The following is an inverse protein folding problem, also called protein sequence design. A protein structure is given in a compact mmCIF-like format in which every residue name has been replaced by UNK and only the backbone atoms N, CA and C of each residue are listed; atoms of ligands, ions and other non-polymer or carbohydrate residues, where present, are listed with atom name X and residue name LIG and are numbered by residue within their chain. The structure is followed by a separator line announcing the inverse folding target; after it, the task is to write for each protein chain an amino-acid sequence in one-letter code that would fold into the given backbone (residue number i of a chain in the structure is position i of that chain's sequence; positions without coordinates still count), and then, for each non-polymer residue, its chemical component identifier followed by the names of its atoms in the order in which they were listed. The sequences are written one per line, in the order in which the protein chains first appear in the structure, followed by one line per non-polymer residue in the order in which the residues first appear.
data_IF_859298437524
#
_entry.id   IF_859298437524
#
_cell.length_a   1.000
_cell.length_b   1.000
_cell.length_c   1.000
_cell.angle_alpha   90.00
_cell.angle_beta   90.00
_cell.angle_gamma   90.00
#
_symmetry.space_group_name_H-M   'P 1'
#
loop_
_entity.id
_entity.type
_entity.pdbx_description
1 polymer ?
#
# COMPACT_ATOMS: atom_id res chain seq x y z
N UNK A 1 -13.45 15.40 7.64
CA UNK A 1 -13.90 14.84 6.61
C UNK A 1 -11.73 14.22 5.95
N UNK A 2 -11.17 13.49 5.49
CA UNK A 2 -10.23 13.19 5.41
C UNK A 2 -9.86 13.38 3.68
N UNK A 3 -8.77 14.25 3.54
CA UNK A 3 -8.33 13.95 2.27
C UNK A 3 -7.66 12.51 1.42
N UNK A 4 -7.61 12.32 0.81
CA UNK A 4 -6.75 10.62 0.68
C UNK A 4 -6.48 11.06 -0.98
N UNK A 5 -4.97 11.34 -0.54
CA UNK A 5 -3.64 11.87 -2.09
C UNK A 5 -3.51 10.42 -2.64
N UNK A 6 -4.01 10.21 -3.58
CA UNK A 6 -4.19 8.62 -4.38
C UNK A 6 -3.74 8.38 -5.53
N UNK A 7 -3.16 7.05 -5.78
CA UNK A 7 -3.57 6.47 -7.31
C UNK A 7 -3.77 5.06 -7.26
N UNK A 8 -4.63 4.64 -8.44
CA UNK A 8 -4.85 3.34 -7.93
C UNK A 8 -3.98 2.30 -8.20
N UNK A 9 -3.11 1.85 -7.30
CA UNK A 9 -1.92 1.41 -7.18
C UNK A 9 -1.71 0.13 -5.93
N UNK A 10 -1.50 -0.58 -6.25
CA UNK A 10 -0.78 -1.66 -4.49
C UNK A 10 -1.20 -0.60 -3.28
N UNK A 11 -0.23 0.29 -3.07
CA UNK A 11 0.32 1.13 -2.23
C UNK A 11 -1.30 2.23 -1.26
N UNK A 12 -1.83 2.69 -2.52
CA UNK A 12 -2.89 3.32 -2.74
C UNK A 12 -4.39 2.40 -2.41
N UNK A 13 -4.43 1.83 -2.51
CA UNK A 13 -5.44 0.79 -1.86
C UNK A 13 -5.59 0.11 -0.70
N UNK A 14 -4.07 0.35 -0.19
CA UNK A 14 -3.94 -0.01 1.44
C UNK A 14 -4.82 0.52 1.92
N UNK A 15 -5.15 2.51 2.11
CA UNK A 15 -5.57 3.17 2.55
C UNK A 15 -7.19 3.49 2.01
N UNK A 16 -7.07 3.37 0.92
CA UNK A 16 -8.80 3.23 0.35
C UNK A 16 -9.62 2.23 1.11
N UNK A 17 -8.94 0.94 1.27
CA UNK A 17 -9.73 -0.48 2.05
C UNK A 17 -9.65 0.32 3.16
N UNK A 18 -8.96 0.59 3.99
CA UNK A 18 -9.00 1.18 5.78
C UNK A 18 -10.52 2.15 5.44
N UNK A 19 -10.06 3.08 4.74
CA UNK A 19 -11.29 4.10 4.57
C UNK A 19 -12.76 3.69 4.58
N UNK A 20 -12.59 3.27 3.37
CA UNK A 20 -13.97 2.18 3.36
C UNK A 20 -14.72 1.44 4.53
N UNK A 21 -13.62 0.82 5.11
CA UNK A 21 -13.46 -0.27 6.16
C UNK A 21 -14.40 0.04 7.00
N UNK A 22 -13.94 1.46 7.97
CA UNK A 22 -14.39 1.99 8.77
C UNK A 22 -15.15 3.02 8.67
N UNK A 23 -15.35 3.34 7.32
CA UNK A 23 -16.99 4.12 7.14
C UNK A 23 -16.82 5.69 7.38
N UNK A 24 -15.40 5.95 7.12
CA UNK A 24 -15.32 7.60 7.64
C UNK A 24 -15.76 8.19 5.98
N UNK A 25 -16.00 9.53 6.08
CA UNK A 25 -16.47 10.66 4.86
C UNK A 25 -14.91 10.45 4.39
N UNK A 26 -14.67 10.47 2.97
CA UNK A 26 -13.00 10.80 2.49
C UNK A 26 -13.43 11.64 1.06
N UNK A 27 -12.58 12.34 0.64
CA UNK A 27 -12.37 12.87 -0.79
C UNK A 27 -10.83 12.37 -1.26
N UNK A 28 -11.19 11.35 -2.11
CA UNK A 28 -9.64 10.99 -2.98
C UNK A 28 -9.85 11.90 -3.83
N UNK A 29 -8.20 12.63 -4.07
CA UNK A 29 -7.60 13.53 -4.72
C UNK A 29 -6.58 12.44 -5.74
N UNK A 30 -6.71 12.31 -6.64
CA UNK A 30 -6.07 11.64 -8.33
C UNK A 30 -4.81 12.03 -8.00
N UNK A 31 -4.10 11.25 -8.01
CA UNK A 31 -2.36 11.40 -8.13
C UNK A 31 -2.30 11.01 -9.31
N UNK A 32 -1.19 12.17 -10.32
CA UNK A 32 -0.93 11.62 -11.53
C UNK A 32 0.43 11.54 -11.70
N UNK A 33 0.92 10.20 -10.79
CA UNK A 33 2.45 10.12 -11.03
C UNK A 33 3.20 10.27 -12.00
N UNK A 34 2.44 10.08 -13.01
CA UNK A 34 3.01 10.18 -14.95
C UNK A 34 3.58 11.38 -15.21
N UNK A 35 2.59 12.45 -14.57
CA UNK A 35 2.54 14.01 -14.95
C UNK A 35 3.25 14.83 -14.10
N UNK A 36 4.02 14.20 -12.72
CA UNK A 36 4.66 14.73 -11.49
C UNK A 36 3.94 15.59 -10.56
N UNK A 37 2.67 15.21 -10.54
CA UNK A 37 1.98 15.19 -9.17
C UNK A 37 2.49 15.31 -7.86
N UNK A 38 3.53 14.34 -7.51
CA UNK A 38 3.81 14.28 -6.38
C UNK A 38 5.64 14.94 -6.07
N UNK A 39 5.19 16.10 -6.80
CA UNK A 39 6.69 16.84 -6.95
C UNK A 39 6.31 18.20 -6.83
N UNK A 40 5.03 18.35 -6.50
CA UNK A 40 4.39 19.90 -6.49
C UNK A 40 4.94 20.17 -5.11
N UNK A 41 5.35 21.34 -4.60
CA UNK A 41 5.22 22.28 -2.96
C UNK A 41 3.94 21.78 -2.20
N UNK A 42 3.22 21.56 -2.85
CA UNK A 42 1.85 21.74 -1.75
C UNK A 42 2.01 20.18 -1.47
N UNK A 43 2.13 19.21 -2.39
CA UNK A 43 2.29 17.82 -2.24
C UNK A 43 3.67 17.60 -1.17
N UNK A 44 4.62 17.62 -1.92
CA UNK A 44 6.19 17.85 -0.48
C UNK A 44 5.64 18.43 0.69
N UNK A 45 4.87 19.45 1.13
CA UNK A 45 4.65 19.74 2.56
C UNK A 45 3.96 18.67 3.35
N UNK A 46 3.16 17.84 2.57
CA UNK A 46 2.24 16.56 2.92
C UNK A 46 3.18 15.43 2.91
N UNK A 47 3.75 14.85 2.13
CA UNK A 47 4.84 13.87 1.98
C UNK A 47 6.37 14.45 1.87
N UNK A 48 6.93 14.61 2.30
CA UNK A 48 8.25 14.72 2.12
C UNK A 48 8.98 13.61 1.17
N UNK A 49 8.60 12.61 1.30
CA UNK A 49 9.17 11.66 0.43
C UNK A 49 8.68 11.29 -1.06
N UNK A 50 7.82 12.64 -1.51
CA UNK A 50 7.48 12.66 -3.05
C UNK A 50 6.29 11.39 -3.18
N UNK A 51 5.77 10.50 -2.26
CA UNK A 51 5.67 9.20 -2.53
C UNK A 51 3.45 9.41 -2.00
N UNK A 52 2.94 8.80 -2.99
CA UNK A 52 1.71 8.70 -2.09
C UNK A 52 1.42 6.90 -1.89
N UNK A 53 0.81 6.63 -0.86
CA UNK A 53 -0.82 7.70 -0.25
C UNK A 53 0.17 8.22 0.69
N UNK A 54 -0.90 9.67 1.05
CA UNK A 54 -0.86 10.18 1.99
C UNK A 54 -1.67 10.89 2.35
N UNK A 55 -2.37 11.40 3.67
CA UNK A 55 -4.01 11.85 4.20
C UNK A 55 -3.54 13.42 5.19
N UNK A 56 -4.64 14.16 4.45
CA UNK A 56 -5.05 15.26 5.09
C UNK A 56 -6.63 15.06 6.06
N UNK A 57 -6.31 14.63 7.57
CA UNK A 57 -7.53 14.77 8.00
C UNK A 57 -7.88 16.15 8.96
N UNK A 58 -8.94 16.56 8.37
CA UNK A 58 -9.00 17.84 8.78
C UNK A 58 -10.08 17.60 10.03
N UNK A 59 -10.39 16.99 10.75
CA UNK A 59 -11.29 16.61 11.62
C UNK A 59 -10.46 15.55 12.98
N UNK A 60 -9.07 15.72 13.11
CA UNK A 60 -8.38 14.47 13.62
C UNK A 60 -9.01 13.91 15.24
N UNK A 61 -9.52 14.88 16.03
CA UNK A 61 -10.30 14.71 17.10
C UNK A 61 -9.51 14.78 17.71
N UNK A 62 -10.41 14.83 19.32
CA UNK A 62 -9.67 15.45 20.74
C UNK A 62 -7.66 15.18 21.11
N UNK A 63 -7.88 13.83 20.90
CA UNK A 63 -6.61 13.35 21.04
C UNK A 63 -5.65 13.59 20.01
N UNK A 64 -5.55 14.43 19.20
CA UNK A 64 -4.97 14.74 18.18
C UNK A 64 -5.09 16.25 18.39
N UNK A 65 -5.50 16.89 19.00
CA UNK A 65 -6.06 18.50 18.58
C UNK A 65 -7.14 19.61 17.73
N UNK A 66 -6.84 20.36 17.44
CA UNK A 66 -7.61 20.91 16.37
C UNK A 66 -7.79 21.54 15.43
N UNK A 67 -5.90 21.10 14.87
CA UNK A 67 -5.35 21.52 13.82
C UNK A 67 -5.65 19.90 12.96
N UNK A 68 -5.41 20.39 11.48
CA UNK A 68 -5.45 19.38 10.54
C UNK A 68 -4.04 18.48 11.11
N UNK A 69 -4.61 17.40 10.64
CA UNK A 69 -2.94 16.20 10.69
C UNK A 69 -3.11 15.73 9.45
N UNK A 70 -1.49 15.45 9.13
CA UNK A 70 -1.21 14.87 8.00
C UNK A 70 -0.63 13.61 8.02
N UNK A 71 -0.69 13.09 7.45
CA UNK A 71 0.19 11.76 7.57
C UNK A 71 0.67 10.54 6.24
N UNK A 72 1.44 10.62 6.15
CA UNK A 72 2.47 10.01 4.90
C UNK A 72 3.33 8.81 5.14
N UNK A 73 3.08 7.72 4.80
CA UNK A 73 3.52 6.54 4.70
C UNK A 73 2.31 5.79 4.92
N UNK A 74 2.16 4.27 4.28
CA UNK A 74 0.54 3.89 4.04
C UNK A 74 0.45 3.28 5.30
N UNK A 75 1.50 2.71 6.06
CA UNK A 75 1.72 1.44 7.43
C UNK A 75 0.97 2.84 8.38
N UNK A 76 1.91 3.65 8.80
CA UNK A 76 1.74 4.98 9.27
C UNK A 76 0.15 5.38 9.62
N UNK A 77 -0.62 5.64 8.35
CA UNK A 77 -1.91 6.51 8.01
C UNK A 77 -2.50 5.05 8.46
N UNK A 78 -2.02 3.45 8.20
CA UNK A 78 -3.56 2.58 8.74
C UNK A 78 -3.52 2.96 9.89
N UNK A 79 -2.34 3.00 10.69
CA UNK A 79 -2.05 2.63 12.07
C UNK A 79 -2.81 3.74 12.92
N UNK A 80 -2.72 5.30 12.10
CA UNK A 80 -3.54 6.77 12.51
C UNK A 80 -4.85 6.07 12.33
N UNK A 81 -5.50 5.76 11.44
CA UNK A 81 -6.53 5.32 11.09
C UNK A 81 -7.02 4.51 12.43
N UNK A 82 -6.83 3.54 12.41
CA UNK A 82 -7.40 2.37 13.46
C UNK A 82 -7.26 2.93 14.86
N UNK A 83 -6.19 3.55 15.54
CA UNK A 83 -6.42 4.66 16.92
C UNK A 83 -6.79 5.55 16.78
N UNK A 84 -7.80 6.35 15.75
CA UNK A 84 -8.54 7.64 15.56
C UNK A 84 -9.74 6.97 15.86
N UNK A 85 -10.10 5.52 14.93
CA UNK A 85 -11.35 4.98 15.38
C UNK A 85 -11.37 3.78 16.44
N UNK A 86 -10.62 3.33 17.21
CA UNK A 86 -10.58 1.96 17.85
C UNK A 86 -10.85 0.62 17.11
N UNK A 87 -10.64 0.56 15.52
CA UNK A 87 -10.79 -0.15 14.62
C UNK A 87 -9.79 -0.86 14.29
N UNK A 88 -9.65 -1.96 13.89
CA UNK A 88 -8.90 -3.21 13.32
C UNK A 88 -7.45 -3.04 13.30
N UNK A 89 -7.55 -2.73 14.88
CA UNK A 89 -6.02 -3.16 15.62
C UNK A 89 -5.98 -3.78 17.21
N UNK A 90 -5.51 -4.15 17.46
CA UNK A 90 -5.52 -4.50 19.26
C UNK A 90 -5.38 -3.24 19.70
N UNK A 91 -6.61 -3.35 21.36
CA UNK A 91 -6.26 -2.38 21.67
C UNK A 91 -5.47 -2.21 22.57
N UNK A 92 -5.43 -0.53 22.75
CA UNK A 92 -3.44 -0.18 23.49
C UNK A 92 -2.90 -1.10 24.78
N UNK A 93 -4.01 -1.50 25.39
CA UNK A 93 -3.59 -2.25 27.00
C UNK A 93 -3.10 -3.28 26.08
N UNK A 94 -3.05 -4.21 25.32
CA UNK A 94 -2.99 -5.42 24.90
C UNK A 94 -1.71 -5.21 24.19
N UNK A 95 -0.13 -5.10 24.87
CA UNK A 95 0.51 -4.96 24.38
C UNK A 95 1.73 -6.21 23.45
N UNK A 96 1.42 -7.25 23.81
CA UNK A 96 1.58 -8.71 22.80
C UNK A 96 0.97 -8.43 21.56
N UNK A 97 -0.05 -8.33 21.34
CA UNK A 97 -0.73 -8.32 20.42
C UNK A 97 -0.71 -7.35 19.30
N UNK A 98 -0.14 -5.80 20.21
CA UNK A 98 0.12 -4.84 19.60
C UNK A 98 1.85 -4.70 19.13
N UNK A 99 2.78 -6.02 19.57
CA UNK A 99 3.73 -5.82 19.31
C UNK A 99 3.54 -6.78 18.08
N UNK A 100 2.69 -7.63 18.06
CA UNK A 100 2.60 -8.39 16.93
C UNK A 100 2.15 -7.67 15.72
N UNK A 101 1.01 -6.51 15.98
CA UNK A 101 1.06 -5.67 14.85
C UNK A 101 2.16 -5.25 14.44
N UNK A 102 2.78 -4.88 15.47
CA UNK A 102 4.28 -3.97 14.54
C UNK A 102 4.96 -4.66 13.66
N UNK A 103 5.12 -5.86 14.12
CA UNK A 103 6.10 -6.55 13.53
C UNK A 103 5.27 -7.25 12.10
N UNK A 104 4.56 -7.23 11.83
CA UNK A 104 3.97 -7.38 10.00
C UNK A 104 3.77 -6.34 9.86
N UNK A 105 3.11 -5.05 10.13
CA UNK A 105 3.42 -3.80 9.60
C UNK A 105 4.72 -3.41 9.04
N UNK A 106 5.87 -3.63 10.29
CA UNK A 106 7.11 -3.58 9.37
C UNK A 106 7.47 -4.22 9.08
N UNK A 107 7.04 -5.50 8.60
CA UNK A 107 7.49 -6.89 7.29
C UNK A 107 7.01 -6.36 6.07
N UNK A 108 5.95 -5.73 6.31
CA UNK A 108 5.20 -5.59 5.35
C UNK A 108 6.08 -3.99 4.51
N UNK A 109 6.28 -3.17 5.04
CA UNK A 109 6.59 -1.75 4.76
C UNK A 109 8.25 -2.40 4.06
N UNK A 110 8.76 -2.76 4.96
CA UNK A 110 10.30 -2.99 4.85
C UNK A 110 10.66 -4.05 4.19
N UNK A 111 10.23 -5.14 3.59
CA UNK A 111 10.17 -6.27 2.83
C UNK A 111 8.91 -6.57 1.87
N UNK A 112 7.72 -6.94 1.71
CA UNK A 112 6.57 -7.71 1.34
C UNK A 112 6.88 -6.23 -0.55
N UNK A 113 6.30 -5.10 0.51
CA UNK A 113 6.10 -4.10 -0.66
C UNK A 113 7.02 -3.77 -1.52
N UNK A 114 8.26 -3.43 -0.71
CA UNK A 114 9.27 -2.98 -1.69
C UNK A 114 9.96 -3.71 -2.18
N UNK A 115 9.93 -5.35 -2.33
CA UNK A 115 10.44 -6.29 -3.07
C UNK A 115 9.34 -6.29 -4.27
N UNK A 116 8.28 -6.32 -3.80
CA UNK A 116 7.18 -6.69 -5.32
C UNK A 116 7.37 -4.93 -5.97
N UNK A 117 7.42 -3.93 -5.19
CA UNK A 117 7.38 -3.19 -6.38
C UNK A 117 8.97 -3.32 -6.63
N UNK A 118 9.86 -3.58 -6.81
CA UNK A 118 10.78 -3.91 -7.35
C UNK A 118 10.75 -5.20 -8.65
N UNK A 119 9.96 -5.79 -8.12
CA UNK A 119 9.26 -6.90 -8.92
C UNK A 119 8.79 -6.35 -10.16
N UNK A 120 8.01 -5.77 -9.64
CA UNK A 120 6.79 -4.73 -11.05
C UNK A 120 7.62 -3.51 -11.56
N UNK A 121 8.87 -3.20 -11.39
CA UNK A 121 10.13 -2.27 -11.56
C UNK A 121 10.62 -3.31 -13.08
N UNK A 122 11.58 -4.51 -12.31
CA UNK A 122 11.88 -5.12 -13.61
C UNK A 122 10.95 -5.69 -14.91
N UNK A 123 10.05 -6.00 -14.16
CA UNK A 123 8.98 -6.42 -15.16
C UNK A 123 8.37 -6.03 -16.22
N UNK A 124 8.17 -4.68 -15.95
CA UNK A 124 7.22 -3.57 -16.44
C UNK A 124 8.23 -2.70 -17.25
N UNK A 125 9.25 -2.19 -17.00
CA UNK A 125 9.44 -0.90 -17.10
C UNK A 125 11.31 -0.80 -16.75
N UNK A 126 11.78 -1.86 -16.13
CA UNK A 126 13.94 -1.99 -16.71
C UNK A 126 14.46 -2.20 -18.16
N UNK A 127 15.34 -1.25 -18.41
CA UNK A 127 15.73 -2.22 -19.80
C UNK A 127 16.05 -3.16 -19.87
N UNK A 128 15.80 -3.36 -20.83
CA UNK A 128 16.12 -5.15 -21.62
C UNK A 128 17.37 -5.81 -21.34
N UNK A 129 18.47 -5.17 -20.97
CA UNK A 129 20.03 -5.96 -20.75
C UNK A 129 19.79 -5.80 -19.11
N UNK A 130 18.71 -5.31 -18.23
CA UNK A 130 18.60 -5.45 -16.91
C UNK A 130 17.61 -5.84 -16.52
N UNK A 131 16.67 -6.38 -16.93
CA UNK A 131 15.25 -6.89 -16.72
C UNK A 131 15.44 -8.41 -16.43
N UNK A 132 15.94 -9.28 -16.96
CA UNK A 132 15.83 -10.50 -16.69
C UNK A 132 16.96 -10.55 -15.61
N UNK A 133 17.81 -10.43 -14.49
CA UNK A 133 18.40 -10.95 -13.73
C UNK A 133 17.91 -10.17 -12.42
N UNK A 134 17.60 -8.46 -13.03
CA UNK A 134 16.60 -8.24 -11.48
C UNK A 134 15.19 -8.68 -11.28
N UNK A 135 14.67 -9.19 -12.79
CA UNK A 135 12.89 -10.03 -12.66
C UNK A 135 13.09 -11.78 -11.96
N UNK A 136 14.65 -11.93 -11.89
CA UNK A 136 14.08 -13.39 -11.35
C UNK A 136 14.71 -13.49 -9.79
N UNK A 137 15.64 -12.04 -9.61
CA UNK A 137 16.24 -11.66 -8.27
C UNK A 137 15.06 -11.56 -7.27
N UNK A 138 14.04 -10.54 -7.60
CA UNK A 138 12.76 -9.91 -6.86
C UNK A 138 11.76 -11.22 -7.26
N UNK A 139 11.53 -12.15 -8.48
CA UNK A 139 10.53 -12.90 -8.08
C UNK A 139 10.87 -14.28 -6.92
N UNK A 140 12.43 -14.18 -6.70
CA UNK A 140 12.62 -14.90 -5.82
C UNK A 140 12.63 -14.76 -4.42
N UNK A 141 12.69 -13.52 -3.79
CA UNK A 141 12.03 -12.59 -2.55
C UNK A 141 10.78 -12.19 -2.60
N UNK A 142 9.86 -12.10 -3.43
CA UNK A 142 8.30 -12.36 -3.72
C UNK A 142 7.98 -13.54 -3.58
N UNK A 143 8.36 -14.58 -3.69
CA UNK A 143 8.21 -15.96 -3.66
C UNK A 143 8.18 -16.44 -2.18
N UNK A 144 9.90 -15.69 -1.75
CA UNK A 144 9.83 -15.90 0.17
C UNK A 144 8.85 -15.52 0.62
N UNK A 145 8.50 -14.19 0.06
CA UNK A 145 7.49 -13.42 1.21
C UNK A 145 6.12 -14.26 1.32
N UNK A 146 6.21 -14.92 0.10
CA UNK A 146 4.85 -15.73 0.41
C UNK A 146 4.60 -16.19 0.89
N UNK A 147 6.40 -17.47 1.28
CA UNK A 147 6.49 -18.47 1.92
C UNK A 147 6.26 -18.06 3.49
N UNK A 148 6.48 -16.86 3.64
CA UNK A 148 6.29 -16.33 5.18
C UNK A 148 5.10 -16.25 5.36
N UNK A 149 3.73 -15.34 4.42
CA UNK A 149 2.72 -15.56 4.80
C UNK A 149 1.76 -16.36 4.70
N UNK A 150 2.51 -17.63 4.21
CA UNK A 150 1.67 -18.90 4.01
C UNK A 150 2.33 -19.90 5.02
N UNK A 151 2.86 -20.00 6.09
CA UNK A 151 3.24 -20.24 7.08
C UNK A 151 2.58 -19.73 8.07
N UNK A 152 2.31 -18.02 7.80
CA UNK A 152 1.61 -17.17 9.30
C UNK A 152 0.08 -17.89 9.01
N UNK A 153 -0.60 -18.26 7.76
CA UNK A 153 -2.02 -18.22 7.57
C UNK A 153 -2.49 -19.89 7.81
N UNK A 154 -1.66 -20.81 7.84
CA UNK A 154 -1.56 -22.37 8.20
C UNK A 154 -2.83 -22.57 9.07
N UNK A 155 -2.72 -22.05 10.47
CA UNK A 155 -3.81 -21.85 11.00
C UNK A 155 -4.69 -20.98 11.50
N UNK A 156 -4.69 -19.92 10.51
CA UNK A 156 -5.89 -18.63 10.79
C UNK A 156 -6.05 -18.46 9.31
N UNK A 157 -7.10 -17.52 10.06
CA UNK A 157 -7.81 -16.68 8.96
C UNK A 157 -7.35 -15.24 8.40
N UNK A 158 -6.46 -14.99 9.10
CA UNK A 158 -6.08 -13.30 8.85
C UNK A 158 -4.58 -13.30 9.79
N UNK A 159 -3.89 -12.62 9.22
CA UNK A 159 -2.52 -12.23 9.86
C UNK A 159 -2.24 -12.28 11.52
N UNK A 160 -3.37 -11.60 12.38
CA UNK A 160 -3.60 -11.48 13.42
C UNK A 160 -4.45 -12.72 13.88
N UNK A 161 -5.03 -13.60 13.33
CA UNK A 161 -6.02 -14.03 13.58
C UNK A 161 -7.66 -13.36 13.56
N UNK A 162 -7.90 -12.11 13.37
CA UNK A 162 -9.28 -11.61 13.32
C UNK A 162 -8.49 -10.64 11.94
N UNK A 163 -9.43 -9.89 11.04
CA UNK A 163 -9.34 -8.82 10.04
C UNK A 163 -9.03 -7.90 10.64
N UNK A 164 -7.70 -7.04 10.03
CA UNK A 164 -6.94 -6.05 10.87
C UNK A 164 -6.28 -5.55 10.05
N UNK A 165 -5.67 -4.53 9.71
CA UNK A 165 -4.73 -3.25 9.01
C UNK A 165 -3.85 -4.03 8.83
N UNK A 166 -2.75 -5.31 8.87
CA UNK A 166 -2.21 -5.68 9.14
C UNK A 166 -2.25 -6.77 7.43
N UNK A 167 -3.46 -7.14 7.34
CA UNK A 167 -4.24 -7.70 6.48
C UNK A 167 -4.29 -6.07 5.20
N UNK A 168 -4.97 -5.61 5.56
CA UNK A 168 -5.24 -4.35 4.83
C UNK A 168 -3.98 -3.46 4.13
N UNK A 169 -2.65 -3.97 4.81
CA UNK A 169 -1.91 -3.08 4.40
C UNK A 169 -1.17 -4.76 3.51
N UNK A 170 -1.12 -5.85 3.24
CA UNK A 170 -0.32 -6.83 3.39
C UNK A 170 -1.16 -7.58 1.73
N UNK A 171 -2.50 -7.44 1.40
CA UNK A 171 -3.49 -7.97 0.48
C UNK A 171 -3.49 -6.77 -0.77
N UNK A 172 -2.85 -5.74 -0.90
CA UNK A 172 -2.97 -4.64 -2.19
C UNK A 172 -1.41 -6.00 -3.22
N UNK A 173 -0.45 -6.31 -2.33
CA UNK A 173 0.79 -6.50 -3.43
C UNK A 173 0.66 -8.49 -3.55
N UNK A 174 -0.16 -9.39 -2.79
CA UNK A 174 -0.89 -10.53 -2.51
C UNK A 174 -1.71 -10.52 -3.38
N UNK A 175 -2.82 -9.48 -3.94
CA UNK A 175 -3.93 -9.54 -5.00
C UNK A 175 -3.53 -9.42 -6.16
N UNK A 176 -2.46 -8.74 -6.68
CA UNK A 176 -1.46 -8.52 -7.71
C UNK A 176 -0.18 -9.83 -8.18
N UNK A 177 -0.49 -10.89 -7.31
CA UNK A 177 0.74 -11.70 -7.81
C UNK A 177 0.47 -12.16 -9.20
N UNK A 178 -0.23 -12.46 -9.74
CA UNK A 178 -0.62 -12.85 -11.31
C UNK A 178 0.37 -11.72 -11.92
N UNK A 179 -0.41 -10.51 -12.11
CA UNK A 179 0.31 -9.91 -12.73
C UNK A 179 1.44 -9.10 -12.58
N UNK A 180 2.12 -9.65 -11.19
CA UNK A 180 3.50 -9.71 -11.20
C UNK A 180 4.47 -11.05 -11.81
N UNK A 181 3.91 -11.75 -12.28
CA UNK A 181 4.33 -13.28 -12.79
C UNK A 181 4.61 -14.27 -11.75
N UNK A 182 4.54 -13.81 -11.04
CA UNK A 182 3.83 -14.97 -9.49
C UNK A 182 2.65 -16.14 -9.68
N UNK A 183 2.72 -16.80 -9.18
CA UNK A 183 1.82 -17.85 -8.76
C UNK A 183 1.48 -17.76 -7.39
N UNK A 184 0.46 -18.21 -6.90
CA UNK A 184 -0.42 -18.88 -5.76
C UNK A 184 -0.57 -20.26 -5.39
N UNK A 185 -0.50 -21.47 -6.49
CA UNK A 185 -0.70 -22.32 -6.72
C UNK A 185 0.21 -23.38 -5.61
N UNK A 186 1.07 -23.05 -5.18
CA UNK A 186 2.22 -23.26 -3.75
C UNK A 186 1.62 -22.82 -2.33
N UNK A 187 1.02 -21.71 -2.23
CA UNK A 187 0.89 -20.84 -0.99
C UNK A 187 -1.03 -21.28 -1.39
N UNK A 188 -1.84 -21.96 -0.79
CA UNK A 188 -3.05 -22.28 -0.74
C UNK A 188 -3.45 -21.51 0.51
N UNK A 189 -2.78 -21.12 1.90
CA UNK A 189 -3.68 -20.67 2.47
C UNK A 189 -3.61 -18.71 2.19
N UNK A 190 -2.12 -18.44 1.46
CA UNK A 190 -2.63 -17.20 0.85
C UNK A 190 -3.35 -16.65 -0.13
N UNK A 191 -3.63 -17.89 -0.70
CA UNK A 191 -5.00 -18.30 -2.08
C UNK A 191 -6.50 -18.19 -1.32
N UNK A 192 -6.75 -18.82 -0.54
CA UNK A 192 -7.80 -18.29 0.56
C UNK A 192 -7.75 -17.21 1.13
N UNK A 193 -6.90 -16.95 1.86
CA UNK A 193 -7.05 -15.45 2.50
C UNK A 193 -7.22 -14.42 1.41
N UNK A 194 -6.67 -14.15 0.29
CA UNK A 194 -6.66 -13.20 -0.73
C UNK A 194 -8.24 -13.48 -1.05
N UNK A 195 -8.79 -14.64 -1.40
CA UNK A 195 -10.28 -14.31 -1.81
C UNK A 195 -11.08 -14.16 -1.03
N UNK A 196 -11.02 -14.49 0.30
CA UNK A 196 -11.19 -13.76 1.51
C UNK A 196 -11.73 -12.69 2.00
N UNK A 197 -10.33 -11.40 1.94
CA UNK A 197 -10.24 -10.00 1.56
C UNK A 197 -11.47 -9.83 0.79
N UNK A 198 -10.74 -10.08 -0.58
CA UNK A 198 -11.28 -9.55 -1.84
C UNK A 198 -12.83 -9.71 -1.96
N UNK A 199 -13.42 -10.54 -1.41
CA UNK A 199 -14.66 -10.82 -1.62
C UNK A 199 -15.76 -10.06 -0.36
N UNK A 200 -15.00 -8.72 0.25
CA UNK A 200 -15.65 -7.68 1.25
C UNK A 200 -16.29 -6.65 0.70
N UNK A 201 -16.83 -6.34 0.41
CA UNK A 201 -17.64 -4.77 -0.48
C UNK A 201 -17.00 -4.22 -0.19
N UNK A 202 -16.23 -3.59 1.02
CA UNK A 202 -15.30 -2.71 1.31
C UNK A 202 -13.68 -2.61 0.24
N UNK A 203 -13.45 -3.63 0.68
CA UNK A 203 -11.82 -4.15 -0.26
C UNK A 203 -12.75 -4.16 -2.21
N UNK A 204 -13.59 -4.10 -2.41
CA UNK A 204 -13.89 -4.28 -3.38
C UNK A 204 -14.26 -2.45 -4.31
N UNK A 205 -15.21 -1.77 -3.40
CA UNK A 205 -14.97 -0.36 -3.79
C UNK A 205 -14.06 0.20 -3.95
N UNK A 206 -12.67 -0.07 -2.69
CA UNK A 206 -11.57 0.61 -2.50
C UNK A 206 -10.62 0.06 -3.84
N UNK A 207 -10.77 -0.87 -4.38
CA UNK A 207 -10.12 -1.65 -6.04
C UNK A 207 -10.85 -0.86 -7.19
N UNK A 208 -11.83 -0.67 -6.73
CA UNK A 208 -12.69 0.17 -8.30
C UNK A 208 -12.38 1.14 -7.91
N UNK A 209 -12.22 2.04 -7.17
CA UNK A 209 -11.97 3.55 -7.12
C UNK A 209 -10.93 4.25 -8.18
N UNK A 210 -11.66 4.75 -8.60
CA UNK A 210 -10.69 5.64 -10.12
C UNK A 210 -10.13 4.70 -10.67
N UNK A 211 -10.54 3.07 -11.11
CA UNK A 211 -10.12 1.93 -11.82
C UNK A 211 -10.11 2.36 -13.17
N UNK A 212 -10.93 3.21 -13.97
CA UNK A 212 -10.26 3.71 -15.30
C UNK A 212 -9.13 4.27 -15.59
N UNK A 213 -8.03 4.88 -14.63
CA UNK A 213 -7.37 5.89 -14.52
C UNK A 213 -6.08 5.02 -14.00
N UNK A 214 -6.51 3.15 -13.91
CA UNK A 214 -5.28 2.27 -13.63
C UNK A 214 -4.47 2.41 -14.66
N UNK A 215 -4.36 2.52 -15.55
CA UNK A 215 -3.91 2.31 -17.16
C UNK A 215 -3.31 3.87 -18.21
N UNK A 216 -3.93 4.56 -17.08
CA UNK A 216 -3.78 6.15 -17.92
C UNK A 216 -1.83 6.53 -17.67
N UNK A 217 -1.06 5.48 -17.49
CA UNK A 217 0.43 5.76 -17.27
C UNK A 217 1.46 4.85 -17.90
N UNK A 218 0.82 3.41 -17.99
CA UNK A 218 1.61 2.86 -18.76
C UNK A 218 1.97 1.98 -20.19
N UNK A 219 1.41 3.34 -21.19
CA UNK A 219 2.08 3.28 -22.54
C UNK A 219 2.55 4.75 -23.11
N UNK A 220 3.03 5.73 -22.33
CA UNK A 220 4.03 6.62 -22.94
C UNK A 220 5.48 6.57 -22.31
N UNK A 221 6.24 5.79 -23.66
CA UNK A 221 7.97 6.26 -23.07
C UNK A 221 8.45 7.36 -21.96
N UNK A 222 7.85 8.21 -22.60
CA UNK A 222 8.27 9.69 -21.80
C UNK A 222 7.99 9.82 -20.49
N UNK A 223 6.59 9.14 -20.13
CA UNK A 223 6.67 9.18 -18.98
C UNK A 223 7.44 8.52 -17.42
N UNK A 224 8.16 7.41 -18.21
CA UNK A 224 9.16 6.24 -17.32
C UNK A 224 9.98 7.13 -17.15
N UNK A 225 10.34 8.20 -17.62
CA UNK A 225 11.53 8.98 -17.21
C UNK A 225 11.05 10.30 -15.87
N UNK A 226 9.56 10.61 -15.32
CA UNK A 226 9.41 10.67 -14.47
C UNK A 226 9.61 10.01 -13.58
N UNK A 227 8.89 8.93 -13.37
CA UNK A 227 8.83 7.89 -12.48
C UNK A 227 9.96 7.31 -11.86
N UNK A 228 10.88 6.98 -12.81
CA UNK A 228 12.20 5.99 -12.59
C UNK A 228 13.70 7.03 -12.56
N UNK A 229 13.59 8.39 -13.15
CA UNK A 229 14.91 8.99 -12.88
C UNK A 229 14.50 10.19 -11.85
N UNK A 230 14.30 9.60 -10.77
CA UNK A 230 14.13 10.34 -9.18
C UNK A 230 15.21 10.59 -8.73
N UNK A 231 16.10 11.58 -8.32
CA UNK A 231 16.87 11.88 -7.84
C UNK A 231 16.84 12.94 -6.65
N UNK A 232 18.23 12.83 -5.81
CA UNK A 232 18.08 14.49 -4.95
C UNK A 232 17.15 16.10 -5.39
N UNK A 233 17.33 16.07 -6.32
CA UNK A 233 16.86 16.98 -7.24
C UNK A 233 15.19 17.16 -7.41
N UNK A 234 14.75 15.97 -7.65
CA UNK A 234 13.08 16.31 -7.43
C UNK A 234 12.60 16.22 -5.97
N UNK A 235 13.65 15.93 -4.98
CA UNK A 235 13.04 16.89 -3.55
C UNK A 235 13.53 17.93 -3.22
N UNK A 236 14.34 18.66 -3.87
CA UNK A 236 15.09 19.40 -3.13
C UNK A 236 14.95 20.73 -4.53
N UNK A 237 14.04 20.67 -4.83
CA UNK A 237 14.10 21.65 -6.28
C UNK A 237 14.94 23.26 -5.55
N UNK A 238 15.89 23.57 -6.84
CA UNK A 238 16.92 25.16 -6.19
C UNK A 238 16.07 25.47 -6.28
#
# INVERSE_FOLDING_TARGET
MIDLYFAPTPNGWKVAIMLEEIGLDYRPILMRLSEGDQFSPDFLAISPNAKMPAVVDHAPGPAWGDEPVTVFESGAILLYLAEKTGQFAPPPNNLRARKELMEWLFWQVGNQGPMAGQLSHFRNYAPEDARDYGFKRYLGEYDRNLAVLENRLEDRKYILGDYSIADMLTFPWAFIAKPLGASLANFPCVADWRARIKARPAVQRAIDLHKSEQNLGRHRADNNTILFNQSAASIRPK
#
